data_IF_616237561368
#
_entry.id   IF_616237561368
#
_cell.length_a   1.000
_cell.length_b   1.000
_cell.length_c   1.000
_cell.angle_alpha   90.00
_cell.angle_beta   90.00
_cell.angle_gamma   90.00
#
_symmetry.space_group_name_H-M   'P 1'
#
loop_
_entity.id
_entity.type
_entity.pdbx_description
1 polymer ?
#
# COMPACT_ATOMS: atom_id res chain seq x y z
N UNK A 1 34.21 53.55 -10.99
CA UNK A 1 33.30 53.29 -11.57
C UNK A 1 32.59 51.73 -12.03
N UNK A 2 31.83 51.08 -11.82
CA UNK A 2 31.22 49.95 -12.01
C UNK A 2 30.58 49.45 -13.22
N UNK A 3 31.47 49.10 -13.79
CA UNK A 3 30.30 48.56 -15.10
C UNK A 3 29.94 47.77 -15.59
N UNK A 4 29.92 46.68 -14.68
CA UNK A 4 29.23 45.17 -14.48
C UNK A 4 27.76 45.79 -14.23
N UNK A 5 26.87 47.05 -13.40
CA UNK A 5 25.72 47.12 -13.53
C UNK A 5 25.19 47.43 -14.73
N UNK A 6 25.79 47.97 -15.72
CA UNK A 6 25.11 48.76 -16.84
C UNK A 6 24.70 47.66 -17.75
N UNK A 7 24.57 46.56 -17.39
CA UNK A 7 24.50 45.35 -18.21
C UNK A 7 23.11 44.58 -17.65
N UNK A 8 22.79 44.72 -16.14
CA UNK A 8 22.19 44.39 -15.07
C UNK A 8 21.05 45.07 -15.30
N UNK A 9 19.80 44.79 -15.80
CA UNK A 9 18.36 45.58 -15.52
C UNK A 9 17.46 44.11 -14.49
N UNK A 10 17.14 44.77 -13.30
CA UNK A 10 16.66 44.32 -12.23
C UNK A 10 15.06 45.05 -12.16
N UNK A 11 13.93 44.31 -12.62
CA UNK A 11 12.51 44.63 -12.60
C UNK A 11 11.86 44.42 -11.69
N UNK A 12 10.81 44.80 -10.72
CA UNK A 12 10.37 44.39 -9.83
C UNK A 12 11.08 44.12 -8.02
N UNK A 13 10.20 43.90 -7.45
CA UNK A 13 10.98 43.40 -6.42
C UNK A 13 12.38 42.14 -6.63
N UNK A 14 13.39 42.42 -5.75
CA UNK A 14 14.84 41.86 -5.34
C UNK A 14 15.32 42.28 -4.42
N UNK A 15 15.89 41.60 -3.67
CA UNK A 15 16.58 40.75 -3.84
C UNK A 15 17.78 40.98 -3.29
N UNK A 16 18.09 39.95 -2.40
CA UNK A 16 19.69 40.42 -1.75
C UNK A 16 20.83 39.49 -2.48
N UNK A 17 21.57 40.90 -3.28
CA UNK A 17 23.20 40.23 -4.11
C UNK A 17 24.31 40.05 -3.13
N UNK A 18 24.52 39.13 -3.01
CA UNK A 18 26.05 38.91 -1.87
C UNK A 18 27.10 38.35 -2.43
N UNK A 19 28.02 38.69 -1.75
CA UNK A 19 29.42 37.58 -1.97
C UNK A 19 29.17 36.18 -2.67
N UNK A 20 28.17 35.59 -1.76
CA UNK A 20 28.22 34.23 -2.00
C UNK A 20 27.19 34.06 -3.31
N UNK A 21 26.55 35.10 -3.66
CA UNK A 21 25.58 34.82 -4.86
C UNK A 21 24.42 35.42 -4.77
N UNK A 22 23.16 35.19 -5.73
CA UNK A 22 22.05 35.54 -5.52
C UNK A 22 20.94 34.75 -4.22
N UNK A 23 20.52 36.12 -3.54
CA UNK A 23 19.40 34.73 -2.39
C UNK A 23 18.16 35.95 -2.88
N UNK A 24 17.29 34.97 -3.33
CA UNK A 24 15.62 35.35 -3.24
C UNK A 24 15.21 34.72 -2.42
N UNK A 25 13.62 36.19 -1.93
CA UNK A 25 12.92 35.74 -1.46
C UNK A 25 11.92 34.46 -1.84
N UNK A 26 11.46 33.11 -1.56
CA UNK A 26 10.39 32.35 -2.31
C UNK A 26 9.16 32.75 -2.19
N UNK A 27 8.99 33.80 -1.61
CA UNK A 27 7.60 34.82 -1.57
C UNK A 27 7.66 35.78 -2.67
N UNK A 28 8.69 36.16 -3.48
CA UNK A 28 8.75 37.13 -4.39
C UNK A 28 8.93 36.55 -5.52
N UNK A 29 9.27 35.12 -5.88
CA UNK A 29 9.85 34.24 -7.19
C UNK A 29 8.33 33.76 -7.99
N UNK A 30 8.11 34.50 -8.87
CA UNK A 30 6.91 33.87 -9.42
C UNK A 30 7.44 32.69 -10.50
N UNK A 31 6.37 31.81 -10.48
CA UNK A 31 6.23 30.50 -11.34
C UNK A 31 5.09 30.89 -12.34
N UNK A 32 5.44 31.38 -13.89
CA UNK A 32 4.97 31.17 -14.86
C UNK A 32 3.76 30.12 -15.39
N UNK A 33 4.60 29.00 -14.97
CA UNK A 33 3.86 27.79 -15.28
C UNK A 33 3.00 27.16 -13.69
N UNK A 34 3.08 27.41 -13.26
CA UNK A 34 2.06 27.47 -12.36
C UNK A 34 1.23 28.22 -11.72
N UNK A 35 1.58 29.46 -12.13
CA UNK A 35 0.68 31.12 -11.76
C UNK A 35 0.60 31.10 -10.26
N UNK A 36 1.77 30.81 -9.63
CA UNK A 36 2.19 31.04 -7.89
C UNK A 36 3.58 31.41 -7.73
N UNK A 37 3.72 31.93 -6.72
CA UNK A 37 4.87 32.23 -6.62
C UNK A 37 5.74 30.60 -5.45
N UNK A 38 7.50 30.79 -5.84
CA UNK A 38 7.91 29.60 -5.44
C UNK A 38 7.28 28.66 -3.65
N UNK A 39 7.23 29.52 -3.22
CA UNK A 39 6.86 29.26 -1.99
C UNK A 39 5.04 28.72 -1.83
N UNK A 40 4.47 29.20 -2.62
CA UNK A 40 2.98 28.54 -2.83
C UNK A 40 3.22 27.33 -3.41
N UNK A 41 4.04 27.44 -4.37
CA UNK A 41 3.99 25.74 -5.01
C UNK A 41 4.81 25.05 -4.23
N UNK A 42 5.78 25.40 -3.42
CA UNK A 42 6.56 24.06 -2.42
C UNK A 42 5.49 24.04 -1.22
N UNK A 43 4.30 25.02 -0.71
CA UNK A 43 3.50 24.52 0.26
C UNK A 43 2.37 23.39 -0.55
N UNK A 44 1.96 23.73 -1.95
CA UNK A 44 1.17 22.82 -2.39
C UNK A 44 1.28 21.18 -2.69
N UNK A 45 2.99 21.37 -2.79
CA UNK A 45 3.32 20.13 -2.86
C UNK A 45 3.71 19.63 -1.86
N UNK A 46 4.19 20.11 -0.64
CA UNK A 46 4.11 19.36 1.04
C UNK A 46 2.51 18.96 1.17
N UNK A 47 1.59 19.51 0.93
CA UNK A 47 0.25 19.63 1.30
C UNK A 47 -0.41 18.05 0.79
N UNK A 48 0.04 17.99 -0.51
CA UNK A 48 0.12 16.74 -1.54
C UNK A 48 0.88 15.49 -0.52
N UNK A 49 2.00 15.74 -0.33
CA UNK A 49 2.72 14.70 0.37
C UNK A 49 2.11 14.24 1.46
N UNK A 50 1.84 15.28 2.40
CA UNK A 50 1.40 14.98 3.66
C UNK A 50 -0.14 14.02 3.60
N UNK A 51 -1.15 14.53 2.49
CA UNK A 51 -2.42 13.47 2.18
C UNK A 51 -2.23 12.46 1.69
N UNK A 52 -1.13 12.24 0.71
CA UNK A 52 -0.63 11.14 0.48
C UNK A 52 -0.29 10.03 1.75
N UNK A 53 0.55 10.78 2.30
CA UNK A 53 1.04 9.56 3.45
C UNK A 53 -0.08 9.64 5.00
N UNK A 54 -1.02 10.70 4.70
CA UNK A 54 -2.46 9.83 5.49
C UNK A 54 -2.96 8.85 4.60
N UNK A 55 -3.50 9.13 3.75
CA UNK A 55 -4.70 7.99 3.10
C UNK A 55 -4.02 7.70 1.60
N UNK A 56 -2.52 7.18 1.60
CA UNK A 56 -2.13 6.40 0.22
C UNK A 56 -3.13 5.78 -0.53
N UNK A 57 -3.50 5.98 -1.54
CA UNK A 57 -4.07 5.50 -2.84
C UNK A 57 -3.86 5.41 -3.91
N UNK A 58 -3.72 4.20 -4.51
CA UNK A 58 -3.38 3.77 -5.18
C UNK A 58 -4.87 2.85 -6.67
N UNK A 59 -4.42 3.32 -7.71
CA UNK A 59 -5.31 2.59 -9.14
C UNK A 59 -4.78 1.21 -9.08
N UNK A 60 -3.73 0.98 -9.04
CA UNK A 60 -2.73 0.15 -9.02
C UNK A 60 -1.51 -0.31 -8.18
N UNK A 61 -1.12 -1.46 -7.88
CA UNK A 61 0.36 -1.25 -6.90
C UNK A 61 1.10 -2.40 -7.41
N UNK A 62 2.19 -2.58 -8.04
CA UNK A 62 2.72 -3.73 -8.10
C UNK A 62 3.78 -4.06 -7.24
N UNK A 63 4.33 -4.89 -6.22
CA UNK A 63 5.58 -4.86 -5.54
C UNK A 63 6.11 -6.47 -5.91
N UNK A 64 7.32 -6.38 -5.90
CA UNK A 64 8.17 -7.18 -6.65
C UNK A 64 9.09 -8.04 -5.56
N UNK A 65 8.95 -7.55 -4.07
CA UNK A 65 9.70 -8.13 -3.24
C UNK A 65 8.76 -8.22 -2.07
N UNK A 66 8.69 -9.02 -0.77
CA UNK A 66 8.13 -9.10 0.15
C UNK A 66 7.32 -7.91 0.26
N UNK A 67 6.11 -8.31 0.55
CA UNK A 67 5.43 -7.25 1.32
C UNK A 67 4.69 -7.69 3.07
N UNK A 68 4.91 -6.55 3.78
CA UNK A 68 4.28 -7.05 5.55
C UNK A 68 3.21 -6.20 5.73
N UNK A 69 2.10 -6.52 6.34
CA UNK A 69 0.92 -6.02 6.95
C UNK A 69 1.18 -6.02 8.18
N UNK A 70 1.19 -5.19 8.85
CA UNK A 70 1.17 -5.28 10.54
C UNK A 70 -0.56 -4.97 10.93
N UNK A 71 -1.22 -4.26 10.01
CA UNK A 71 -2.57 -4.78 10.51
C UNK A 71 -3.75 -5.52 10.08
N UNK A 72 -4.55 -5.08 9.82
CA UNK A 72 -6.23 -5.72 9.20
C UNK A 72 -5.68 -5.47 7.72
N UNK A 73 -6.10 -6.76 6.84
CA UNK A 73 -6.11 -6.08 5.50
C UNK A 73 -7.29 -7.26 5.21
N UNK A 74 -8.15 -6.63 4.55
CA UNK A 74 -9.24 -6.60 3.18
C UNK A 74 -9.51 -6.57 1.98
N UNK A 75 -9.81 -7.69 1.29
CA UNK A 75 -9.53 -7.19 -0.25
C UNK A 75 -11.06 -7.61 -0.43
N UNK A 76 -11.49 -6.76 -1.00
CA UNK A 76 -12.84 -6.50 -1.46
C UNK A 76 -13.47 -7.18 -2.59
N UNK A 77 -12.49 -7.62 -3.49
CA UNK A 77 -12.77 -8.24 -4.69
C UNK A 77 -11.99 -9.78 -4.38
N UNK A 78 -11.66 -10.77 -5.59
CA UNK A 78 -10.87 -11.91 -5.92
C UNK A 78 -9.37 -11.79 -5.35
N UNK A 79 -9.20 -12.73 -4.54
CA UNK A 79 -7.76 -13.04 -4.28
C UNK A 79 -6.89 -14.29 -4.84
N UNK A 80 -6.13 -14.37 -5.30
CA UNK A 80 -5.24 -15.01 -5.86
C UNK A 80 -3.84 -15.05 -5.28
N UNK A 81 -3.75 -16.70 -5.06
CA UNK A 81 -2.50 -16.39 -4.27
C UNK A 81 -2.16 -18.30 -5.31
N UNK A 82 -0.34 -17.38 -6.08
CA UNK A 82 -0.11 -18.60 -6.99
C UNK A 82 0.89 -19.89 -6.39
N UNK A 83 0.87 -19.53 -5.23
CA UNK A 83 2.45 -20.37 -4.30
C UNK A 83 1.17 -21.28 -2.74
N UNK A 84 2.10 -21.34 -2.01
CA UNK A 84 1.55 -21.85 -0.71
C UNK A 84 1.06 -20.51 0.38
N UNK A 85 -0.02 -20.44 0.84
CA UNK A 85 -0.55 -19.86 1.55
C UNK A 85 -0.82 -20.59 2.95
N UNK A 86 0.04 -19.75 4.36
CA UNK A 86 0.04 -20.15 5.31
C UNK A 86 -1.40 -19.33 6.60
N UNK A 87 -1.66 -19.67 6.69
CA UNK A 87 -2.71 -19.29 7.59
C UNK A 87 -2.59 -19.81 9.24
N UNK A 88 -1.76 -19.25 10.05
CA UNK A 88 -1.40 -19.48 11.44
C UNK A 88 -2.42 -19.33 12.51
N UNK A 89 -3.95 -18.87 12.16
CA UNK A 89 -4.96 -18.97 13.07
C UNK A 89 -5.90 -19.35 12.47
N UNK A 90 -7.29 -18.79 12.81
CA UNK A 90 -8.39 -19.47 12.38
C UNK A 90 -8.73 -18.91 11.30
N UNK A 91 -9.29 -19.73 10.48
CA UNK A 91 -9.94 -19.88 8.95
C UNK A 91 -10.99 -19.84 8.86
N UNK A 92 -12.17 -18.89 8.73
CA UNK A 92 -13.62 -19.15 8.04
C UNK A 92 -13.72 -18.92 6.70
N UNK A 93 -14.95 -19.56 6.04
CA UNK A 93 -15.18 -19.95 5.13
C UNK A 93 -16.54 -19.86 5.17
N UNK A 94 -16.98 -18.58 4.78
CA UNK A 94 -18.63 -18.65 4.86
C UNK A 94 -19.25 -19.31 3.45
N UNK A 95 -18.84 -19.85 2.50
CA UNK A 95 -19.06 -20.36 1.05
C UNK A 95 -18.90 -21.72 1.01
N UNK A 96 -18.23 -22.16 -0.17
CA UNK A 96 -17.98 -23.16 -0.46
C UNK A 96 -16.20 -23.63 -0.52
N UNK A 97 -15.39 -24.37 0.13
CA UNK A 97 -13.72 -24.55 -0.13
C UNK A 97 -14.11 -25.77 -0.96
N UNK A 98 -13.37 -25.44 -2.60
CA UNK A 98 -12.79 -26.89 -3.37
C UNK A 98 -11.83 -27.50 -3.14
N UNK A 99 -11.30 -28.32 -2.90
CA UNK A 99 -10.15 -29.27 -2.71
C UNK A 99 -9.59 -30.12 -3.53
N UNK A 100 -8.93 -30.00 -4.80
CA UNK A 100 -8.76 -30.63 -5.98
C UNK A 100 -7.82 -31.89 -5.92
N UNK A 101 -7.22 -31.76 -4.37
CA UNK A 101 -6.49 -32.71 -4.10
C UNK A 101 -6.94 -33.28 -3.11
N UNK A 102 -5.87 -33.05 -1.62
CA UNK A 102 -5.75 -33.63 -0.53
C UNK A 102 -6.61 -32.64 1.18
N UNK A 103 -7.13 -33.07 2.03
CA UNK A 103 -7.07 -32.16 2.59
C UNK A 103 -6.52 -33.06 3.93
N UNK A 104 -5.61 -32.89 4.58
CA UNK A 104 -5.20 -33.25 5.81
C UNK A 104 -5.33 -32.83 7.55
N UNK A 105 -5.87 -33.17 7.99
CA UNK A 105 -6.29 -32.64 9.37
C UNK A 105 -6.00 -33.14 10.34
N UNK A 106 -5.06 -32.97 11.29
CA UNK A 106 -4.08 -33.06 12.54
C UNK A 106 -4.74 -32.95 13.72
N UNK A 107 -5.83 -32.57 14.35
CA UNK A 107 -6.52 -31.92 15.41
C UNK A 107 -6.56 -33.23 16.25
N UNK A 108 -6.23 -32.92 17.65
CA UNK A 108 -6.52 -33.42 18.88
C UNK A 108 -7.26 -33.17 19.58
N UNK A 109 -8.46 -33.71 20.70
CA UNK A 109 -9.03 -35.03 19.83
C UNK A 109 -9.76 -35.40 18.65
N UNK A 110 -10.55 -34.11 18.52
CA UNK A 110 -11.16 -34.10 16.90
C UNK A 110 -10.12 -33.27 15.77
N UNK A 111 -9.95 -34.38 14.71
CA UNK A 111 -8.76 -33.38 14.09
C UNK A 111 -10.00 -32.84 12.43
N UNK A 112 -11.74 -33.02 12.42
CA UNK A 112 -12.56 -32.71 11.47
C UNK A 112 -13.70 -33.24 11.83
N UNK A 113 -14.82 -32.30 12.42
CA UNK A 113 -15.89 -32.43 12.61
C UNK A 113 -17.20 -31.79 11.56
N UNK A 114 -17.98 -32.71 11.09
CA UNK A 114 -18.52 -32.10 9.91
C UNK A 114 -20.35 -32.08 10.93
N UNK A 115 -21.08 -31.23 10.99
CA UNK A 115 -22.49 -31.18 11.76
C UNK A 115 -23.38 -32.13 10.85
N UNK A 116 -23.84 -32.13 9.94
CA UNK A 116 -25.04 -32.92 8.92
C UNK A 116 -23.97 -34.17 8.08
N UNK A 117 -23.71 -34.09 6.57
CA UNK A 117 -23.58 -35.25 6.14
C UNK A 117 -22.38 -35.29 5.50
N UNK A 118 -22.01 -36.61 5.44
CA UNK A 118 -20.06 -36.59 4.52
C UNK A 118 -21.09 -37.65 3.49
N UNK A 119 -20.71 -37.09 2.02
CA UNK A 119 -20.51 -37.68 1.15
C UNK A 119 -19.45 -38.28 0.25
N UNK A 120 -19.16 -39.31 0.36
CA UNK A 120 -17.77 -40.15 -0.14
C UNK A 120 -17.99 -41.54 -1.09
N UNK A 121 -17.02 -41.87 -2.10
CA UNK A 121 -17.15 -42.83 -2.66
C UNK A 121 -16.71 -43.66 -1.93
N UNK A 122 -15.76 -43.85 -0.89
CA UNK A 122 -14.72 -44.62 -0.09
C UNK A 122 -14.71 -44.19 0.91
N UNK A 123 -14.89 -44.91 2.16
CA UNK A 123 -14.71 -44.23 3.41
C UNK A 123 -13.51 -45.77 4.16
N UNK A 124 -12.31 -45.33 4.68
CA UNK A 124 -11.30 -46.02 4.97
C UNK A 124 -10.97 -45.59 6.61
N UNK A 125 -10.94 -46.51 7.55
CA UNK A 125 -11.13 -46.10 8.88
C UNK A 125 -9.89 -47.28 9.29
N UNK A 126 -9.09 -46.50 9.45
CA UNK A 126 -7.98 -47.51 10.61
C UNK A 126 -8.12 -47.56 11.91
N UNK A 127 -8.72 -46.67 13.07
CA UNK A 127 -8.96 -47.35 14.09
C UNK A 127 -10.60 -47.50 14.51
N UNK A 128 -10.71 -46.92 15.37
CA UNK A 128 -12.73 -47.55 16.00
C UNK A 128 -13.50 -46.36 15.09
N UNK A 129 -14.71 -47.67 14.75
CA UNK A 129 -15.89 -46.41 13.75
C UNK A 129 -16.90 -46.89 14.90
N UNK A 130 -17.12 -45.52 15.31
CA UNK A 130 -18.59 -45.62 16.16
C UNK A 130 -19.61 -45.21 15.46
N UNK A 131 -20.94 -45.82 15.51
CA UNK A 131 -22.42 -45.29 14.27
C UNK A 131 -22.98 -45.43 15.84
N UNK A 132 -23.82 -44.19 16.24
CA UNK A 132 -24.71 -44.18 17.04
C UNK A 132 -26.32 -44.09 16.68
#
# INVERSE_FOLDING_TARGET
MNYANEDVQIYGKLVNVSTEGIVTDATSVWSEKYKKTVEEVIKDVNDKIDDFRANPEFDKATFHGNVLFEGNTTVEGNATTNGNSTVNGNQVINGMLDVYNKITAHGNPVGLEVDHKIVCNDLSVNGVFKAL
#
